data_IF_591313578107
#
_entry.id   IF_591313578107
#
_cell.length_a   1.000
_cell.length_b   1.000
_cell.length_c   1.000
_cell.angle_alpha   90.00
_cell.angle_beta   90.00
_cell.angle_gamma   90.00
#
_symmetry.space_group_name_H-M   'P 1'
#
loop_
_entity.id
_entity.type
_entity.pdbx_description
1 polymer ?
#
# COMPACT_ATOMS: atom_id res chain seq x y z
N UNK A 1 -20.15 -14.51 -14.65
CA UNK A 1 -19.71 -15.45 -13.78
C UNK A 1 -19.92 -15.72 -13.03
N UNK A 2 -20.06 -16.93 -12.37
CA UNK A 2 -21.11 -17.31 -11.10
C UNK A 2 -19.77 -16.71 -9.83
N UNK A 3 -20.69 -15.73 -9.46
CA UNK A 3 -20.10 -14.75 -8.42
C UNK A 3 -19.49 -15.71 -7.22
N UNK A 4 -19.91 -17.13 -6.67
CA UNK A 4 -19.42 -17.87 -5.92
C UNK A 4 -18.07 -18.40 -6.37
N UNK A 5 -17.80 -19.04 -7.70
CA UNK A 5 -16.39 -19.16 -7.95
C UNK A 5 -15.48 -18.14 -7.77
N UNK A 6 -15.45 -16.66 -8.10
CA UNK A 6 -14.79 -15.83 -8.09
C UNK A 6 -14.75 -15.21 -6.75
N UNK A 7 -15.25 -15.51 -5.66
CA UNK A 7 -14.94 -15.07 -4.37
C UNK A 7 -14.19 -16.44 -4.17
N UNK A 8 -14.21 -17.56 -4.24
CA UNK A 8 -13.89 -19.10 -3.84
C UNK A 8 -12.09 -19.05 -4.42
N UNK A 9 -11.99 -18.11 -5.45
CA UNK A 9 -10.52 -17.96 -6.19
C UNK A 9 -10.30 -16.76 -5.01
N UNK A 10 -10.59 -15.80 -5.21
CA UNK A 10 -10.16 -14.61 -4.35
C UNK A 10 -9.87 -15.47 -3.15
N UNK A 11 -10.59 -16.38 -2.62
CA UNK A 11 -10.19 -16.81 -0.67
C UNK A 11 -8.73 -18.00 -0.71
N UNK A 12 -8.92 -18.59 -2.09
CA UNK A 12 -7.83 -18.91 -2.26
C UNK A 12 -6.36 -18.52 -2.66
N UNK A 13 -6.59 -17.44 -3.49
CA UNK A 13 -5.29 -16.12 -3.21
C UNK A 13 -5.29 -15.99 -2.11
N UNK A 14 -5.62 -15.92 -1.29
CA UNK A 14 -5.81 -15.39 0.33
C UNK A 14 -4.75 -16.11 0.84
N UNK A 15 -4.83 -17.39 0.19
CA UNK A 15 -4.61 -18.76 1.23
C UNK A 15 -2.84 -18.57 0.67
N UNK A 16 -2.82 -19.00 -0.79
CA UNK A 16 -2.08 -18.90 -1.41
C UNK A 16 -0.50 -17.78 -0.96
N UNK A 17 -1.28 -16.73 -0.68
CA UNK A 17 -0.29 -15.58 -0.40
C UNK A 17 0.18 -15.44 1.04
N UNK A 18 -0.35 -16.09 1.81
CA UNK A 18 -0.32 -16.40 3.41
C UNK A 18 0.85 -17.20 3.19
N UNK A 19 0.30 -18.24 2.56
CA UNK A 19 1.20 -19.85 2.49
C UNK A 19 2.65 -19.32 2.36
N UNK A 20 2.47 -18.40 0.83
CA UNK A 20 4.06 -17.77 -0.01
C UNK A 20 4.86 -17.60 0.71
N UNK A 21 4.35 -15.84 1.97
CA UNK A 21 4.49 -15.34 2.84
C UNK A 21 5.81 -16.05 4.02
N UNK A 22 4.75 -17.61 4.76
CA UNK A 22 5.42 -17.81 5.63
C UNK A 22 6.02 -19.19 5.06
N UNK A 23 6.35 -19.52 4.30
CA UNK A 23 7.05 -20.61 3.00
C UNK A 23 8.35 -19.67 2.90
N UNK A 24 8.44 -18.73 2.72
CA UNK A 24 9.51 -17.83 2.45
C UNK A 24 10.19 -17.51 3.60
N UNK A 25 9.65 -16.91 4.70
CA UNK A 25 10.52 -16.82 6.18
C UNK A 25 11.12 -17.75 6.58
N UNK A 26 10.57 -19.26 6.23
CA UNK A 26 10.89 -20.31 6.88
C UNK A 26 12.11 -20.84 6.26
N UNK A 27 12.53 -20.85 4.90
CA UNK A 27 13.29 -20.97 4.24
C UNK A 27 14.51 -20.56 3.40
N UNK A 28 14.00 -19.18 3.34
CA UNK A 28 14.83 -18.21 2.76
C UNK A 28 15.83 -16.78 3.87
N UNK A 29 15.99 -17.53 4.77
CA UNK A 29 16.86 -15.79 5.41
C UNK A 29 17.93 -15.16 4.12
N UNK A 30 17.53 -15.12 2.86
CA UNK A 30 18.39 -14.46 2.17
C UNK A 30 18.61 -12.62 2.76
N UNK A 31 20.01 -12.64 2.59
CA UNK A 31 20.44 -11.82 3.04
C UNK A 31 20.05 -10.63 1.63
N UNK A 32 19.10 -9.53 1.76
CA UNK A 32 18.81 -9.01 0.93
C UNK A 32 19.72 -7.70 0.70
N UNK A 33 20.52 -7.55 -0.31
CA UNK A 33 21.48 -6.41 -0.68
C UNK A 33 21.43 -5.50 -0.04
N UNK A 34 22.03 -5.08 0.65
CA UNK A 34 22.02 -3.86 1.31
C UNK A 34 22.42 -2.16 0.29
N UNK A 35 21.48 -1.06 0.38
CA UNK A 35 21.08 -0.23 -0.32
C UNK A 35 20.99 1.24 0.64
N UNK A 36 20.93 2.05 -0.12
CA UNK A 36 20.83 3.90 0.78
C UNK A 36 19.16 3.52 0.77
N UNK A 37 18.49 2.53 0.32
CA UNK A 37 16.84 2.70 0.24
C UNK A 37 16.39 1.36 1.35
N UNK A 38 17.43 0.98 1.63
CA UNK A 38 17.31 -0.25 2.69
C UNK A 38 16.74 0.09 4.12
N UNK A 39 15.23 -0.13 4.43
CA UNK A 39 14.97 0.12 5.88
C UNK A 39 15.70 -1.24 6.85
N UNK A 40 15.44 -0.42 7.96
CA UNK A 40 15.76 -1.14 9.12
C UNK A 40 14.88 -2.38 9.03
N UNK A 41 15.46 -3.62 9.57
CA UNK A 41 14.36 -4.92 10.12
C UNK A 41 13.00 -4.72 10.35
N UNK A 42 12.62 -3.89 11.36
CA UNK A 42 11.35 -3.66 11.95
C UNK A 42 10.17 -2.97 11.37
N UNK A 43 11.02 -2.56 9.79
CA UNK A 43 9.89 -1.85 9.07
C UNK A 43 9.16 -2.61 8.61
N UNK A 44 9.36 -3.63 7.53
CA UNK A 44 8.92 -5.47 7.54
C UNK A 44 7.89 -5.61 8.17
N UNK A 45 7.71 -5.45 9.10
CA UNK A 45 6.65 -5.74 10.41
C UNK A 45 5.26 -5.34 10.06
N UNK A 46 5.31 -4.36 8.75
CA UNK A 46 3.84 -4.31 8.01
C UNK A 46 3.49 -5.01 7.74
N UNK A 47 4.18 -6.18 7.16
CA UNK A 47 3.10 -7.10 6.81
C UNK A 47 2.48 -8.07 7.83
N UNK A 48 2.49 -8.02 8.72
CA UNK A 48 1.72 -8.58 10.27
C UNK A 48 0.72 -8.14 10.00
N UNK A 49 0.19 -6.53 10.13
CA UNK A 49 -1.14 -6.07 10.28
C UNK A 49 -1.87 -6.05 8.50
N UNK A 50 -0.84 -6.03 6.96
CA UNK A 50 -1.62 -6.98 6.01
C UNK A 50 -1.90 -8.26 6.04
N UNK A 51 -1.17 -9.26 6.51
CA UNK A 51 -1.64 -10.12 6.21
C UNK A 51 -2.92 -10.90 7.18
N UNK A 52 -2.86 -10.03 8.47
CA UNK A 52 -4.01 -9.89 9.22
C UNK A 52 -5.07 -9.40 8.61
N UNK A 53 -5.16 -8.38 7.94
CA UNK A 53 -6.67 -7.94 7.31
C UNK A 53 -6.80 -8.75 5.63
N UNK A 54 -6.21 -9.33 5.01
CA UNK A 54 -5.86 -10.17 4.34
C UNK A 54 -6.94 -11.43 4.76
N UNK A 55 -6.65 -11.91 5.93
CA UNK A 55 -7.38 -12.86 6.53
C UNK A 55 -8.44 -12.93 7.34
N UNK A 56 -9.07 -11.40 7.62
CA UNK A 56 -10.58 -10.86 7.35
C UNK A 56 -11.34 -10.72 6.32
N UNK A 57 -10.18 -10.27 5.35
CA UNK A 57 -10.93 -9.94 3.73
C UNK A 57 -11.51 -11.29 3.71
N UNK A 58 -10.39 -12.29 3.64
CA UNK A 58 -11.10 -13.82 3.24
C UNK A 58 -12.40 -14.31 3.85
N UNK A 59 -12.35 -13.80 5.30
CA UNK A 59 -13.66 -14.36 5.86
C UNK A 59 -14.86 -13.25 5.62
N UNK A 60 -14.61 -11.70 5.51
CA UNK A 60 -15.56 -10.50 5.30
C UNK A 60 -16.04 -11.03 3.94
N UNK A 61 -15.70 -11.53 2.58
CA UNK A 61 -16.10 -11.93 1.33
C UNK A 61 -17.37 -12.60 1.38
N UNK A 62 -17.53 -13.52 2.92
CA UNK A 62 -18.46 -14.72 2.78
C UNK A 62 -19.76 -13.75 3.41
N UNK A 63 -19.85 -12.87 4.03
CA UNK A 63 -20.84 -12.46 4.97
C UNK A 63 -22.17 -11.69 3.73
N UNK A 64 -23.17 -11.52 4.06
CA UNK A 64 -24.30 -10.92 3.37
C UNK A 64 -24.49 -9.64 2.80
N UNK A 65 -23.86 -8.98 4.04
CA UNK A 65 -23.30 -7.45 3.42
C UNK A 65 -23.07 -7.31 1.69
N UNK A 66 -21.91 -8.00 1.84
CA UNK A 66 -21.57 -8.31 1.04
C UNK A 66 -21.75 -8.17 -0.56
N UNK A 67 -22.95 -9.13 -0.62
CA UNK A 67 -23.39 -9.89 -1.27
C UNK A 67 -24.76 -9.36 -2.46
N UNK A 68 -24.99 -7.80 -1.34
CA UNK A 68 -25.78 -6.73 -2.23
C UNK A 68 -24.63 -5.74 -2.93
N UNK A 69 -23.85 -5.01 -2.38
CA UNK A 69 -22.86 -4.43 -3.50
C UNK A 69 -22.24 -4.63 -4.35
N UNK A 70 -21.66 -6.18 -4.78
CA UNK A 70 -20.71 -6.55 -5.51
C UNK A 70 -19.18 -5.98 -5.70
N UNK A 71 -18.95 -4.80 -4.97
CA UNK A 71 -17.57 -4.41 -4.74
C UNK A 71 -16.11 -4.91 -4.88
N UNK A 72 -16.94 -6.70 -4.04
CA UNK A 72 -15.49 -7.88 -4.19
C UNK A 72 -15.39 -8.05 -5.57
N UNK A 73 -16.95 -8.49 -6.00
CA UNK A 73 -16.62 -9.12 -7.51
C UNK A 73 -16.85 -8.29 -8.88
N UNK A 74 -17.07 -7.29 -8.84
CA UNK A 74 -16.97 -6.52 -9.66
C UNK A 74 -15.72 -5.18 -9.90
N UNK A 75 -15.55 -4.79 -7.98
CA UNK A 75 -14.07 -3.68 -7.97
C UNK A 75 -12.79 -4.86 -8.24
N UNK A 76 -13.02 -5.62 -6.75
CA UNK A 76 -11.26 -6.06 -6.95
C UNK A 76 -11.44 -7.38 -7.92
N UNK A 77 -12.07 -8.63 -8.58
CA UNK A 77 -12.07 -8.99 -9.33
C UNK A 77 -11.50 -9.88 -9.66
N UNK A 78 -10.99 -9.94 -10.76
CA UNK A 78 -9.56 -10.69 -11.01
C UNK A 78 -8.77 -9.90 -11.10
N UNK A 79 -8.54 -8.97 -10.38
CA UNK A 79 -7.20 -8.15 -10.45
C UNK A 79 -6.27 -8.55 -9.28
N UNK A 80 -7.29 -9.42 -8.30
CA UNK A 80 -6.76 -10.02 -6.83
C UNK A 80 -6.24 -11.27 -7.38
N UNK A 81 -6.38 -12.30 -8.41
CA UNK A 81 -5.91 -13.61 -8.87
C UNK A 81 -4.89 -13.01 -9.34
N UNK A 82 -4.60 -11.73 -10.30
CA UNK A 82 -3.50 -11.32 -10.87
C UNK A 82 -2.07 -11.40 -9.71
N UNK A 83 -2.56 -10.02 -8.83
CA UNK A 83 -2.08 -9.88 -7.59
C UNK A 83 -1.25 -10.79 -7.18
N UNK A 84 -2.16 -11.86 -6.52
CA UNK A 84 -1.72 -13.03 -6.38
C UNK A 84 -0.52 -13.98 -6.84
N UNK A 85 -0.43 -13.84 -8.40
CA UNK A 85 -0.13 -14.83 -8.72
C UNK A 85 1.52 -13.79 -9.29
N UNK A 86 1.61 -12.68 -8.87
CA UNK A 86 2.89 -11.69 -9.49
C UNK A 86 3.58 -11.71 -8.07
N UNK A 87 2.54 -11.72 -6.92
CA UNK A 87 2.91 -11.56 -5.34
C UNK A 87 3.84 -13.18 -4.95
N UNK A 88 3.23 -14.21 -5.57
CA UNK A 88 4.16 -15.28 -5.42
C UNK A 88 5.34 -15.93 -6.21
N UNK A 89 5.51 -15.19 -7.53
CA UNK A 89 6.29 -14.76 -8.44
C UNK A 89 7.52 -13.94 -7.66
N UNK A 90 7.21 -12.65 -7.37
CA UNK A 90 8.34 -11.74 -6.82
C UNK A 90 9.47 -13.44 -5.62
N UNK A 91 8.59 -13.79 -4.71
CA UNK A 91 9.38 -14.67 -3.77
C UNK A 91 10.29 -15.96 -4.56
N UNK A 92 9.54 -16.67 -5.60
CA UNK A 92 10.08 -17.49 -6.25
C UNK A 92 11.52 -16.75 -6.74
N UNK A 93 10.94 -15.80 -7.72
CA UNK A 93 12.45 -15.05 -7.80
C UNK A 93 13.49 -14.56 -7.26
N UNK A 94 13.13 -14.07 -5.86
CA UNK A 94 13.49 -13.70 -4.81
C UNK A 94 14.66 -15.05 -4.27
N UNK A 95 14.19 -16.06 -4.02
CA UNK A 95 14.93 -17.16 -3.40
C UNK A 95 16.25 -17.81 -4.94
N UNK A 96 16.10 -17.70 -6.00
CA UNK A 96 16.74 -18.08 -6.94
C UNK A 96 17.77 -16.68 -7.34
N UNK A 97 17.68 -15.51 -6.50
CA UNK A 97 18.44 -14.00 -6.74
C UNK A 97 18.42 -13.62 -7.69
N UNK A 98 17.08 -13.93 -8.95
CA UNK A 98 17.24 -13.28 -10.11
C UNK A 98 16.34 -11.56 -9.97
N UNK A 99 17.30 -10.72 -9.41
CA UNK A 99 16.85 -9.69 -9.16
C UNK A 99 15.72 -8.54 -9.60
N UNK A 100 16.90 -8.28 -11.44
CA UNK A 100 16.56 -7.76 -12.06
C UNK A 100 14.64 -8.50 -12.98
N UNK A 101 14.70 -9.89 -12.90
CA UNK A 101 13.29 -10.19 -12.74
C UNK A 101 12.53 -9.60 -12.00
N UNK A 102 12.44 -10.46 -10.52
CA UNK A 102 12.25 -10.24 -9.57
C UNK A 102 11.49 -8.34 -10.10
N UNK A 103 12.61 -7.32 -9.73
CA UNK A 103 11.72 -5.97 -10.14
C UNK A 103 11.06 -5.72 -11.11
N UNK A 104 11.19 -6.24 -12.11
CA UNK A 104 9.39 -6.09 -13.00
C UNK A 104 8.89 -6.31 -12.63
N UNK A 105 8.45 -7.90 -11.81
CA UNK A 105 7.05 -8.71 -11.63
C UNK A 105 7.19 -7.56 -10.38
N UNK A 106 7.39 -6.76 -9.48
CA UNK A 106 7.42 -6.08 -8.58
C UNK A 106 6.86 -4.96 -9.11
N UNK A 107 7.56 -4.33 -10.46
CA UNK A 107 6.64 -3.40 -10.89
C UNK A 107 5.10 -3.44 -11.05
N UNK A 108 5.21 -5.11 -12.16
CA UNK A 108 3.58 -4.82 -13.07
C UNK A 108 3.18 -5.41 -10.89
N UNK A 109 3.32 -5.74 -10.60
CA UNK A 109 2.69 -6.17 -9.03
C UNK A 109 1.89 -4.97 -8.51
N UNK A 110 2.62 -4.11 -8.13
CA UNK A 110 2.27 -2.39 -7.71
C UNK A 110 1.86 -2.09 -8.58
N UNK A 111 1.96 -2.03 -9.83
CA UNK A 111 0.74 -1.26 -10.95
C UNK A 111 -0.61 -2.30 -10.71
N UNK A 112 -0.89 -3.22 -10.47
CA UNK A 112 -1.76 -4.15 -10.43
C UNK A 112 -2.48 -3.81 -8.82
N UNK A 113 -2.11 -3.33 -7.85
CA UNK A 113 -2.60 -2.99 -6.96
C UNK A 113 -3.02 -1.53 -6.87
N UNK A 114 -2.31 -0.18 -7.80
CA UNK A 114 -2.65 0.88 -7.98
C UNK A 114 -3.54 0.86 -8.69
N UNK A 115 -3.99 -0.02 -10.19
CA UNK A 115 -5.30 -0.03 -10.79
C UNK A 115 -6.44 -0.66 -9.74
N UNK A 116 -6.14 -1.73 -8.87
CA UNK A 116 -7.08 -2.53 -8.09
C UNK A 116 -7.89 -0.82 -6.99
N UNK A 117 -6.71 -0.41 -6.20
CA UNK A 117 -6.67 0.52 -5.31
C UNK A 117 -8.24 1.76 -6.08
N UNK A 118 -7.09 2.25 -6.97
CA UNK A 118 -8.01 3.40 -8.18
C UNK A 118 -9.27 3.25 -8.35
N UNK A 119 -9.53 1.42 -8.52
CA UNK A 119 -11.01 1.45 -9.27
C UNK A 119 -11.59 1.27 -7.90
N UNK A 120 -11.39 0.57 -6.60
CA UNK A 120 -11.81 0.67 -5.39
C UNK A 120 -12.86 2.43 -4.98
N UNK A 121 -11.16 3.14 -5.25
CA UNK A 121 -12.17 4.35 -4.32
C UNK A 121 -12.57 4.86 -5.33
N UNK A 122 -12.48 5.46 -6.48
CA UNK A 122 -13.35 5.86 -7.77
C UNK A 122 -14.70 5.27 -7.63
N UNK A 123 -15.28 4.23 -8.05
CA UNK A 123 -15.73 3.48 -8.51
C UNK A 123 -16.82 2.72 -7.95
N UNK A 124 -16.38 2.28 -6.72
CA UNK A 124 -16.83 1.04 -5.68
C UNK A 124 -17.25 1.80 -4.42
N UNK A 125 -17.49 2.77 -4.01
CA UNK A 125 -17.59 3.88 -2.73
C UNK A 125 -17.63 2.51 -1.62
N UNK A 126 -16.77 2.86 -0.34
CA UNK A 126 -17.58 1.67 0.79
C UNK A 126 -18.95 1.61 1.15
N UNK A 127 -20.11 0.86 1.63
CA UNK A 127 -21.10 1.10 2.01
C UNK A 127 -20.97 1.08 3.52
N UNK A 128 -19.87 0.65 4.10
CA UNK A 128 -19.87 0.82 5.74
C UNK A 128 -18.67 0.89 6.17
N UNK A 129 -18.25 1.06 7.77
CA UNK A 129 -17.11 1.31 8.13
C UNK A 129 -16.01 0.02 7.85
N UNK A 130 -17.02 -1.39 8.24
CA UNK A 130 -16.01 -2.65 7.76
C UNK A 130 -15.90 -2.54 6.37
N UNK A 131 -16.54 -2.52 5.14
CA UNK A 131 -16.01 -2.81 3.80
C UNK A 131 -14.57 -1.51 3.76
N UNK A 132 -14.90 -0.35 4.14
CA UNK A 132 -13.95 0.71 4.08
C UNK A 132 -12.74 0.46 4.85
N UNK A 133 -13.00 -0.43 5.93
CA UNK A 133 -11.53 -1.45 6.86
C UNK A 133 -10.85 -2.33 6.18
N UNK A 134 -11.65 -3.17 5.82
CA UNK A 134 -11.45 -4.36 5.38
C UNK A 134 -10.67 -5.07 3.77
N UNK A 135 -11.70 -4.00 3.47
CA UNK A 135 -11.26 -3.73 1.86
C UNK A 135 -10.47 -2.94 1.21
N UNK A 136 -10.97 -1.17 1.61
CA UNK A 136 -10.43 -0.30 0.62
C UNK A 136 -9.27 0.10 1.26
N UNK A 137 -8.61 0.41 2.60
CA UNK A 137 -8.06 0.09 3.72
C UNK A 137 -6.91 -0.83 3.01
N UNK A 138 -7.25 -2.18 3.51
CA UNK A 138 -6.35 -3.32 2.79
C UNK A 138 -5.49 -2.56 1.62
N UNK A 139 -6.22 -2.27 0.74
CA UNK A 139 -5.36 -2.35 -0.48
C UNK A 139 -5.04 -0.86 -1.06
N UNK A 140 -4.83 -0.25 0.27
CA UNK A 140 -4.46 1.40 0.23
C UNK A 140 -3.35 1.09 1.11
N UNK A 141 -2.96 0.14 2.00
CA UNK A 141 -1.38 -0.37 2.91
C UNK A 141 -0.97 -0.69 2.05
N UNK A 142 -1.27 -1.93 1.44
CA UNK A 142 -0.20 -2.95 0.13
C UNK A 142 -0.40 -2.10 -0.50
N UNK A 143 -0.75 -1.04 -1.51
CA UNK A 143 -0.20 -0.30 -2.65
C UNK A 143 0.26 0.61 -2.13
N UNK A 144 0.59 1.11 -0.93
CA UNK A 144 1.60 2.20 -0.04
C UNK A 144 3.13 1.42 0.15
N UNK A 145 2.73 0.15 0.64
CA UNK A 145 3.79 -0.61 0.59
C UNK A 145 4.37 -1.56 -0.36
N UNK A 146 3.55 -1.49 -1.81
CA UNK A 146 4.27 -2.37 -2.66
C UNK A 146 5.07 -1.02 -3.71
N UNK A 147 4.78 0.06 -3.69
CA UNK A 147 5.50 1.25 -3.65
C UNK A 147 7.27 1.16 -3.31
N UNK A 148 6.67 1.49 -2.06
CA UNK A 148 8.29 1.00 -1.36
C UNK A 148 9.32 -0.01 -1.92
N UNK A 149 8.19 -1.31 -1.40
CA UNK A 149 8.75 -2.71 -1.70
C UNK A 149 9.43 -2.36 -3.52
N UNK A 150 8.69 -2.28 -4.86
CA UNK A 150 9.48 -1.87 -5.60
C UNK A 150 10.44 -0.86 -6.02
N UNK A 151 10.65 0.08 -5.07
CA UNK A 151 11.53 0.93 -5.09
C UNK A 151 13.04 0.74 -4.35
N UNK A 152 12.52 -0.14 -3.48
CA UNK A 152 13.64 -0.95 -2.53
C UNK A 152 13.99 -2.09 -4.05
N UNK A 153 12.97 -2.88 -4.53
CA UNK A 153 13.62 -4.21 -5.62
C UNK A 153 14.55 -3.58 -6.72
N UNK A 154 14.16 -2.30 -7.05
CA UNK A 154 14.94 -1.76 -8.16
C UNK A 154 15.84 -0.95 -7.85
N UNK A 155 16.41 -0.68 -7.06
CA UNK A 155 17.68 -0.72 -6.22
C UNK A 155 18.38 -1.46 -5.73
N UNK A 156 17.69 -2.60 -5.77
CA UNK A 156 18.90 -4.33 -5.25
C UNK A 156 19.16 -4.12 -6.60
N UNK A 157 18.12 -4.35 -7.48
CA UNK A 157 18.18 -5.12 -9.18
C UNK A 157 19.38 -4.49 -10.12
N UNK A 158 19.67 -2.94 -9.44
CA UNK A 158 20.53 -2.30 -10.62
C UNK A 158 21.58 -1.47 -9.19
N UNK A 159 22.59 -2.17 -9.03
CA UNK A 159 23.49 -1.72 -8.19
C UNK A 159 23.92 -0.09 -8.69
N UNK A 160 24.18 0.32 -9.83
CA UNK A 160 24.56 1.70 -10.31
C UNK A 160 23.41 2.67 -9.87
N UNK A 161 22.24 2.21 -9.02
CA UNK A 161 21.47 3.28 -8.94
C UNK A 161 21.73 4.02 -6.95
N UNK A 162 22.62 2.59 -6.52
CA UNK A 162 23.03 2.80 -5.48
C UNK A 162 23.65 4.30 -5.27
N UNK A 163 23.73 5.27 -5.32
CA UNK A 163 24.18 6.51 -4.90
C UNK A 163 23.42 7.05 -4.38
N UNK A 164 24.20 8.08 -3.40
CA UNK A 164 23.18 9.24 -2.93
C UNK A 164 22.11 10.12 -3.39
N UNK A 165 22.53 10.70 -4.71
CA UNK A 165 22.39 11.45 -5.16
C UNK A 165 20.96 10.93 -5.73
N UNK A 166 20.73 9.88 -6.53
CA UNK A 166 19.60 9.21 -6.65
C UNK A 166 18.65 8.58 -6.13
N UNK A 167 19.21 8.29 -4.62
CA UNK A 167 18.51 8.07 -3.92
C UNK A 167 17.61 9.13 -2.96
N UNK A 168 18.15 9.91 -3.11
CA UNK A 168 17.16 11.51 -2.88
C UNK A 168 16.28 11.45 -3.45
N UNK A 169 16.93 11.35 -4.88
CA UNK A 169 15.63 11.61 -5.50
C UNK A 169 14.43 10.70 -5.73
N UNK A 170 14.42 9.34 -5.61
CA UNK A 170 13.60 8.48 -5.20
C UNK A 170 13.04 8.66 -3.87
N UNK A 171 13.98 8.73 -2.52
CA UNK A 171 12.87 9.47 -1.71
C UNK A 171 11.84 10.60 -1.61
N UNK A 172 12.69 11.39 -2.32
CA UNK A 172 11.42 12.99 -2.62
C UNK A 172 10.21 12.54 -3.66
N UNK A 173 10.55 11.71 -4.41
CA UNK A 173 9.57 11.51 -5.80
C UNK A 173 8.44 10.05 -4.53
N UNK A 174 8.74 9.41 -3.86
CA UNK A 174 8.00 8.45 -2.66
C UNK A 174 7.10 9.29 -1.72
N UNK A 175 7.80 10.62 -1.12
CA UNK A 175 7.24 11.57 -0.13
C UNK A 175 6.31 12.37 -0.80
N UNK A 176 6.62 13.18 -2.27
CA UNK A 176 5.74 13.77 -3.16
C UNK A 176 4.49 12.98 -3.54
N UNK A 177 4.56 11.60 -3.43
CA UNK A 177 2.83 10.93 -3.81
C UNK A 177 2.58 10.59 -2.25
N UNK A 178 3.11 10.09 -0.80
CA UNK A 178 2.67 10.24 0.58
C UNK A 178 2.19 11.24 0.19
N UNK A 179 2.81 12.69 0.17
CA UNK A 179 1.88 13.81 0.77
C UNK A 179 1.16 14.10 -0.45
N UNK A 180 0.85 13.88 -1.63
CA UNK A 180 -0.24 14.21 -2.29
C UNK A 180 -1.29 13.65 -2.16
N UNK A 181 -1.20 11.86 -1.87
CA UNK A 181 -2.84 10.92 -1.46
C UNK A 181 -3.36 11.86 -0.07
N UNK A 182 -2.23 12.61 0.74
CA UNK A 182 -3.40 12.73 2.14
C UNK A 182 -3.78 14.13 1.66
N UNK A 183 -3.22 15.18 0.87
CA UNK A 183 -3.15 16.98 1.37
C UNK A 183 -4.16 17.14 -0.25
N UNK A 184 -4.10 16.50 -1.49
CA UNK A 184 -4.27 16.72 -2.62
C UNK A 184 -5.43 16.21 -3.21
N UNK A 185 -5.44 14.74 -3.14
CA UNK A 185 -6.34 13.74 -3.75
C UNK A 185 -7.36 14.11 -2.93
N UNK A 186 -7.93 14.34 -1.93
CA UNK A 186 -8.99 15.05 -1.33
C UNK A 186 -9.61 16.22 -2.74
N UNK A 187 -8.91 16.67 -2.28
CA UNK A 187 -9.05 18.55 -2.87
C UNK A 187 -9.83 18.46 -4.47
N UNK A 188 -9.03 17.52 -4.86
CA UNK A 188 -9.49 17.39 -6.92
C UNK A 188 -10.73 16.46 -6.99
N UNK A 189 -10.72 15.78 -5.78
CA UNK A 189 -12.65 14.76 -6.07
C UNK A 189 -13.52 15.45 -5.52
N UNK A 190 -13.27 16.49 -4.73
CA UNK A 190 -14.19 17.06 -3.90
C UNK A 190 -14.76 18.17 -5.45
N UNK A 191 -13.49 18.71 -6.05
CA UNK A 191 -14.14 19.65 -7.27
C UNK A 191 -14.72 18.92 -8.73
N UNK A 192 -14.79 17.53 -8.72
CA UNK A 192 -15.26 16.72 -9.63
C UNK A 192 -16.47 16.37 -9.22
N UNK A 193 -16.54 15.95 -8.00
CA UNK A 193 -17.79 15.22 -7.46
C UNK A 193 -18.54 16.00 -6.21
N UNK A 194 -19.39 16.56 -6.35
CA UNK A 194 -19.97 17.27 -5.38
C UNK A 194 -20.42 16.53 -4.02
N UNK A 195 -19.57 17.69 -3.27
CA UNK A 195 -19.75 17.36 -1.87
C UNK A 195 -19.34 16.32 -0.85
N UNK A 196 -19.67 14.93 -1.46
CA UNK A 196 -19.91 13.79 -0.64
C UNK A 196 -18.66 13.36 0.26
N UNK A 197 -17.48 13.20 -0.15
CA UNK A 197 -16.27 12.20 -0.06
C UNK A 197 -14.60 12.73 0.17
N UNK A 198 -14.55 13.88 0.51
CA UNK A 198 -13.19 13.97 0.68
C UNK A 198 -12.26 13.50 1.59
N UNK A 199 -12.12 12.13 1.47
CA UNK A 199 -11.57 11.22 2.51
C UNK A 199 -10.02 11.21 2.29
N UNK A 200 -9.22 11.93 2.50
CA UNK A 200 -7.73 12.03 2.55
C UNK A 200 -7.12 10.63 3.22
N UNK A 201 -6.71 9.94 2.40
CA UNK A 201 -6.31 8.54 2.69
C UNK A 201 -5.24 8.20 3.83
N UNK A 202 -5.01 8.81 4.91
CA UNK A 202 -4.31 9.01 5.93
C UNK A 202 -3.31 7.70 6.08
N UNK A 203 -3.72 6.52 5.91
CA UNK A 203 -3.49 5.09 5.91
C UNK A 203 -2.76 5.05 5.12
N UNK A 204 -2.76 5.43 3.82
CA UNK A 204 -1.67 5.17 2.61
C UNK A 204 -0.62 6.01 3.21
N UNK A 205 -0.41 7.16 3.53
CA UNK A 205 0.74 8.21 3.83
C UNK A 205 1.54 7.47 5.02
N UNK A 206 0.29 6.79 6.15
CA UNK A 206 0.93 6.72 7.40
C UNK A 206 2.29 5.65 6.56
N UNK A 207 2.09 4.50 5.97
CA UNK A 207 2.72 3.56 5.71
C UNK A 207 3.53 4.32 4.93
N UNK A 208 3.85 5.12 3.92
CA UNK A 208 5.03 5.82 3.50
C UNK A 208 5.75 6.21 4.65
N UNK A 209 5.22 7.10 5.72
CA UNK A 209 6.13 7.85 6.72
C UNK A 209 6.76 6.55 7.84
N UNK A 210 6.07 5.63 8.11
CA UNK A 210 6.67 3.92 8.35
C UNK A 210 8.22 3.62 7.73
N UNK A 211 7.90 3.61 6.32
CA UNK A 211 8.72 3.01 5.26
C UNK A 211 9.95 4.07 5.49
N UNK A 212 9.57 5.50 5.56
CA UNK A 212 10.64 6.76 5.66
C UNK A 212 11.74 6.41 6.91
N UNK A 213 10.95 6.36 8.02
CA UNK A 213 11.24 6.35 9.12
C UNK A 213 12.21 4.75 9.75
N UNK A 214 12.10 3.69 8.55
CA UNK A 214 12.51 2.36 8.65
C UNK A 214 14.15 2.93 7.72
N UNK A 215 13.96 3.93 7.01
CA UNK A 215 15.00 4.05 5.66
C UNK A 215 15.80 5.42 6.74
N UNK A 216 15.35 5.95 7.19
CA UNK A 216 16.01 6.96 8.57
C UNK A 216 17.00 6.28 9.64
N UNK A 217 16.15 5.09 9.99
CA UNK A 217 17.09 4.83 11.52
C UNK A 217 18.10 3.65 10.82
N UNK A 218 17.68 3.34 9.74
CA UNK A 218 19.15 2.47 8.89
C UNK A 218 20.42 3.09 8.23
N UNK A 219 19.86 4.47 7.86
CA UNK A 219 20.45 5.35 7.39
C UNK A 219 21.35 6.19 8.05
N UNK A 220 21.75 6.18 9.19
CA UNK A 220 21.42 7.55 10.27
C UNK A 220 23.26 8.02 10.45
N UNK A 221 24.02 7.45 9.27
CA UNK A 221 25.24 8.03 8.55
C UNK A 221 25.70 8.68 8.39
N UNK A 222 24.11 8.30 6.83
CA UNK A 222 24.21 8.91 5.65
C UNK A 222 23.35 10.26 5.78
N UNK A 223 24.18 11.38 6.47
CA UNK A 223 23.35 12.81 6.81
C UNK A 223 22.29 13.42 5.87
N UNK A 224 22.85 13.03 4.27
CA UNK A 224 21.73 13.87 3.28
C UNK A 224 20.39 13.34 3.34
N UNK A 225 20.44 11.55 3.50
CA UNK A 225 19.33 10.36 3.15
C UNK A 225 18.51 10.77 4.54
N UNK A 226 19.44 10.98 6.03
CA UNK A 226 18.44 11.33 6.81
C UNK A 226 17.89 12.59 6.90
N UNK A 227 18.54 13.74 6.92
CA UNK A 227 17.81 14.76 6.52
C UNK A 227 16.47 14.63 5.71
N UNK A 228 16.66 14.00 4.13
CA UNK A 228 15.31 14.44 3.43
C UNK A 228 14.30 13.20 3.84
N UNK A 229 14.54 12.11 4.66
CA UNK A 229 13.60 11.02 5.24
C UNK A 229 13.20 11.69 6.27
N UNK A 230 13.67 12.71 6.77
CA UNK A 230 13.25 13.02 8.23
C UNK A 230 12.10 14.22 7.71
N UNK A 231 12.65 15.20 6.97
CA UNK A 231 12.22 16.41 6.50
C UNK A 231 10.41 15.74 5.89
N UNK A 232 10.25 14.44 4.75
CA UNK A 232 9.47 13.84 4.53
C UNK A 232 8.91 13.32 5.34
N UNK A 233 9.19 12.93 6.72
CA UNK A 233 8.12 11.93 7.76
C UNK A 233 7.47 13.75 8.15
N UNK A 234 7.93 14.29 8.71
CA UNK A 234 7.92 15.89 9.12
C UNK A 234 6.74 16.35 8.13
N UNK A 235 6.91 16.43 7.40
CA UNK A 235 5.62 17.28 5.78
C UNK A 235 4.35 16.10 6.01
N UNK A 236 4.39 14.45 5.91
CA UNK A 236 3.54 13.86 5.55
C UNK A 236 2.52 13.88 6.87
N UNK A 237 3.60 13.37 8.14
CA UNK A 237 2.61 13.59 9.55
C UNK A 237 2.34 15.14 9.73
N UNK A 238 2.77 16.11 9.39
CA UNK A 238 1.64 17.37 9.23
C UNK A 238 0.38 17.44 8.69
N UNK A 239 0.93 16.96 7.33
CA UNK A 239 -0.56 16.69 6.40
C UNK A 239 -1.80 15.64 6.76
N UNK A 240 -1.31 14.87 7.46
CA UNK A 240 -2.09 13.93 7.99
C UNK A 240 -2.77 14.36 9.73
N UNK A 241 -1.90 15.01 10.80
CA UNK A 241 -2.64 15.93 11.28
C UNK A 241 -3.40 17.11 10.96
N UNK A 242 -3.47 18.28 9.98
CA UNK A 242 -3.88 19.10 9.66
C UNK A 242 -5.50 18.20 8.99
N UNK A 243 -5.46 17.04 8.12
CA UNK A 243 -6.45 16.27 7.47
C UNK A 243 -7.36 15.86 8.81
N UNK A 244 -6.82 15.24 9.67
CA UNK A 244 -7.43 14.66 11.04
C UNK A 244 -8.20 16.32 11.94
N UNK A 245 -7.27 17.12 11.71
CA UNK A 245 -7.81 18.19 12.45
C UNK A 245 -9.15 19.33 11.84
N UNK A 246 -8.63 19.05 10.30
CA UNK A 246 -9.76 19.56 9.63
C UNK A 246 -11.46 18.43 9.70
N UNK A 247 -11.34 17.06 9.50
CA UNK A 247 -12.40 16.36 9.97
C UNK A 247 -13.04 16.86 11.28
N UNK A 248 -12.19 17.19 12.56
CA UNK A 248 -12.68 17.11 14.05
C UNK A 248 -13.72 18.59 13.86
N UNK A 249 -12.79 19.41 13.14
CA UNK A 249 -13.45 20.83 13.19
C UNK A 249 -14.74 20.95 12.77
N UNK A 250 -14.90 20.12 11.49
CA UNK A 250 -16.18 19.81 10.52
C UNK A 250 -17.66 19.52 11.19
N UNK A 251 -16.39 17.79 11.81
CA UNK A 251 -17.56 17.20 12.74
C UNK A 251 -18.16 18.51 13.83
N UNK A 252 -17.35 18.69 14.76
CA UNK A 252 -17.82 20.25 15.67
C UNK A 252 -18.75 21.03 15.21
N UNK A 253 -18.68 21.84 14.02
CA UNK A 253 -19.35 22.87 14.05
C UNK A 253 -20.67 22.49 13.54
N UNK A 254 -21.31 21.07 13.39
CA UNK A 254 -22.58 20.71 12.71
C UNK A 254 -22.57 20.61 11.39
N UNK A 255 -21.83 21.10 10.47
CA UNK A 255 -21.76 21.58 9.24
C UNK A 255 -21.97 19.90 8.31
N UNK A 256 -22.84 19.31 8.91
CA UNK A 256 -23.35 18.17 8.12
C UNK A 256 -24.23 19.20 7.11
N UNK A 257 -24.61 19.01 5.86
CA UNK A 257 -25.13 19.36 4.95
C UNK A 257 -26.06 18.28 4.37
N UNK A 258 -27.43 17.95 5.38
CA UNK A 258 -28.10 17.02 5.39
C UNK A 258 -28.26 16.34 4.06
N UNK A 259 -27.98 14.75 4.24
CA UNK A 259 -28.43 14.25 3.01
C UNK A 259 -27.33 13.26 1.89
#
# INVERSE_FOLDING_TARGET
MNKVILKSLNTAVCFYILAAATFTQLISPSKIPYTYVTASGFTFGIVFPLYFMLMIFAIYQWTERVNVNDTIVDGISYNFIIIGILYGSVYIFMMFNFYLIQAIIHIAFTIALVLTYYKLEYYYPPAGIFENLFIHKLFSIWTAWGLYATTLGIWVAIPALNTITLTIIALIILISIGWFVVDYYPTIISCFLIEYFPKSDFIFSAVIVWCLIGVACNQVEVLPILVVTAAGIGLISGAILKSIATFFSEHRNGIYISG
#
